data_IF_788965378232
#
_entry.id   IF_788965378232
#
_cell.length_a   1.000
_cell.length_b   1.000
_cell.length_c   1.000
_cell.angle_alpha   90.00
_cell.angle_beta   90.00
_cell.angle_gamma   90.00
#
_symmetry.space_group_name_H-M   'P 1'
#
loop_
_entity.id
_entity.type
_entity.pdbx_description
1 polymer ?
#
# COMPACT_ATOMS: atom_id res chain seq x y z
N UNK A 1 10.01 -15.05 -5.38
CA UNK A 1 9.40 -14.09 -5.85
C UNK A 1 8.88 -12.91 -5.15
N UNK A 2 9.35 -12.08 -5.87
CA UNK A 2 8.91 -10.51 -5.08
C UNK A 2 7.16 -10.44 -4.92
N UNK A 3 6.39 -10.04 -4.03
CA UNK A 3 5.34 -10.29 -3.36
C UNK A 3 5.23 -9.24 -2.47
N UNK A 4 4.80 -8.18 -2.78
CA UNK A 4 4.27 -6.99 -1.68
C UNK A 4 2.63 -6.81 -1.82
N UNK A 5 1.81 -6.47 -0.58
CA UNK A 5 0.38 -6.07 -0.75
C UNK A 5 0.42 -5.04 0.21
N UNK A 6 0.13 -3.90 -0.84
CA UNK A 6 -0.97 -3.11 0.33
C UNK A 6 -2.47 -3.14 0.67
N UNK A 7 -2.43 -3.48 1.89
CA UNK A 7 -3.93 -3.22 2.57
C UNK A 7 -4.48 -2.21 3.07
N UNK A 8 -5.57 -2.09 3.48
CA UNK A 8 -6.24 -0.77 3.70
C UNK A 8 -6.76 -0.86 5.23
N UNK A 9 -6.19 -0.45 6.17
CA UNK A 9 -5.95 -0.76 7.61
C UNK A 9 -7.55 0.35 7.97
N UNK A 10 -7.70 1.27 7.82
CA UNK A 10 -8.73 2.29 8.00
C UNK A 10 -9.25 2.64 6.64
N UNK A 11 -10.40 3.57 6.46
CA UNK A 11 -10.74 4.34 5.56
C UNK A 11 -11.88 5.08 6.03
N UNK A 12 -11.88 6.53 5.13
CA UNK A 12 -13.64 7.28 5.50
C UNK A 12 -13.57 7.79 3.92
N UNK A 13 -12.99 6.99 2.90
CA UNK A 13 -13.13 7.48 1.56
C UNK A 13 -14.16 6.42 0.92
N UNK A 14 -15.03 6.56 0.09
CA UNK A 14 -16.31 5.71 -0.67
C UNK A 14 -15.42 4.68 -1.47
N UNK A 15 -14.51 4.83 -1.97
CA UNK A 15 -13.29 4.00 -2.88
C UNK A 15 -12.61 3.09 -2.29
N UNK A 16 -12.57 3.19 -0.99
CA UNK A 16 -11.85 1.57 0.01
C UNK A 16 -12.64 1.58 1.04
N UNK A 17 -12.26 0.32 1.54
CA UNK A 17 -13.01 -0.35 2.80
C UNK A 17 -12.00 -0.91 3.17
N UNK A 18 -11.73 -1.28 4.57
CA UNK A 18 -10.99 -1.62 5.67
C UNK A 18 -11.17 -3.36 4.98
N UNK A 19 -9.41 -3.71 5.04
CA UNK A 19 -9.33 -5.30 4.25
C UNK A 19 -9.33 -5.23 2.76
N UNK A 20 -9.69 -4.26 2.21
CA UNK A 20 -9.15 -3.82 0.74
C UNK A 20 -7.45 -4.30 0.41
N UNK A 21 -7.41 -4.91 -0.75
CA UNK A 21 -5.71 -4.75 -1.33
C UNK A 21 -5.71 -4.45 -2.27
N UNK A 22 -4.37 -4.43 -2.49
CA UNK A 22 -3.23 -3.56 -4.12
C UNK A 22 -2.49 -5.06 -3.77
N UNK A 23 -2.33 -5.98 -4.75
CA UNK A 23 -1.41 -7.08 -4.69
C UNK A 23 -0.45 -6.94 -5.98
N UNK A 24 1.11 -6.24 -5.79
CA UNK A 24 1.99 -6.24 -6.85
C UNK A 24 2.64 -7.61 -6.93
N UNK A 25 2.82 -8.19 -7.62
CA UNK A 25 3.76 -9.07 -8.12
C UNK A 25 5.09 -8.85 -9.04
N UNK A 26 5.97 -9.29 -8.64
CA UNK A 26 7.10 -8.74 -9.36
C UNK A 26 7.13 -6.95 -10.02
N UNK A 27 7.00 -6.92 -10.81
CA UNK A 27 7.03 -5.46 -11.45
C UNK A 27 5.40 -4.79 -11.98
N UNK A 28 4.22 -5.69 -11.61
CA UNK A 28 3.27 -5.79 -12.15
C UNK A 28 2.02 -5.63 -11.05
N UNK A 29 1.19 -4.95 -11.02
CA UNK A 29 0.23 -5.63 -10.41
C UNK A 29 -1.04 -6.82 -10.56
N UNK A 30 -1.23 -7.45 -9.77
CA UNK A 30 -1.70 -8.68 -10.11
C UNK A 30 -3.36 -8.31 -10.03
N UNK A 31 -4.15 -8.11 -11.09
CA UNK A 31 -5.46 -7.36 -11.43
C UNK A 31 -6.22 -8.30 -10.61
N UNK A 32 -5.85 -9.56 -10.68
CA UNK A 32 -6.81 -11.34 -10.11
C UNK A 32 -6.91 -10.88 -8.50
N UNK A 33 -6.17 -10.59 -8.01
CA UNK A 33 -5.99 -10.15 -6.45
C UNK A 33 -6.08 -8.43 -5.94
N UNK A 34 -6.26 -7.88 -6.70
CA UNK A 34 -6.54 -6.24 -6.10
C UNK A 34 -7.61 -5.96 -6.55
N UNK A 35 -8.21 -4.92 -5.03
CA UNK A 35 -9.42 -4.48 -5.61
C UNK A 35 -9.50 -2.87 -5.94
N UNK A 36 -9.98 -1.96 -5.88
CA UNK A 36 -9.25 -0.92 -6.51
C UNK A 36 -8.32 -0.25 -6.29
N UNK A 37 -8.13 0.40 -7.04
CA UNK A 37 -6.66 1.35 -7.04
C UNK A 37 -6.85 2.65 -7.83
N UNK A 38 -7.09 3.67 -6.82
CA UNK A 38 -7.22 4.95 -6.43
C UNK A 38 -5.88 5.96 -6.81
N UNK A 39 -5.79 6.62 -8.23
CA UNK A 39 -4.72 7.03 -8.56
C UNK A 39 -4.33 8.50 -7.67
N UNK A 40 -5.07 8.98 -6.97
CA UNK A 40 -4.82 9.53 -5.70
C UNK A 40 -3.88 9.21 -4.69
N UNK A 41 -4.43 8.14 -4.26
CA UNK A 41 -3.63 6.95 -3.26
C UNK A 41 -2.16 6.27 -4.17
N UNK A 42 -2.27 6.18 -4.78
CA UNK A 42 -1.08 5.50 -5.61
C UNK A 42 0.16 6.52 -5.41
N UNK A 43 0.17 7.94 -5.22
CA UNK A 43 1.45 8.57 -4.68
C UNK A 43 1.62 8.26 -3.18
N UNK A 44 0.94 8.22 -2.67
CA UNK A 44 1.45 7.77 -1.05
C UNK A 44 2.35 6.59 -0.56
N UNK A 45 1.62 5.26 -1.81
CA UNK A 45 3.12 3.82 -1.73
C UNK A 45 3.51 4.03 -2.70
N UNK A 46 3.49 4.17 -3.45
CA UNK A 46 4.46 3.93 -4.84
C UNK A 46 6.13 4.26 -4.51
N UNK A 47 5.84 5.37 -3.60
CA UNK A 47 7.53 6.06 -3.85
C UNK A 47 8.31 4.52 -2.77
N UNK A 48 7.59 3.31 -2.09
CA UNK A 48 7.98 2.59 -1.51
C UNK A 48 8.34 1.19 -1.97
N UNK A 49 7.27 1.01 -2.76
CA UNK A 49 6.71 -0.29 -3.64
C UNK A 49 8.29 -0.70 -3.70
N UNK A 50 9.33 -0.16 -4.32
CA UNK A 50 10.69 -0.99 -5.02
C UNK A 50 11.10 -1.60 -3.62
N UNK A 51 11.36 -0.49 -2.41
CA UNK A 51 12.10 -1.04 -1.52
C UNK A 51 11.10 -2.17 -0.36
N UNK A 52 10.25 -1.45 -0.71
CA UNK A 52 9.43 -2.97 0.25
C UNK A 52 9.69 -4.53 -0.71
N UNK A 53 9.39 -4.26 -2.17
CA UNK A 53 10.14 -5.46 -2.91
C UNK A 53 11.43 -6.25 -2.77
N UNK A 54 12.23 -5.43 -2.18
CA UNK A 54 13.55 -5.95 -2.17
C UNK A 54 14.03 -6.42 -0.62
N UNK A 55 12.97 -6.43 0.07
CA UNK A 55 12.86 -6.33 1.45
C UNK A 55 13.79 -5.56 2.74
N UNK A 56 13.80 -4.41 2.01
CA UNK A 56 13.84 -3.19 2.99
C UNK A 56 12.90 -3.31 4.20
N UNK A 57 13.48 -3.00 5.38
CA UNK A 57 12.63 -3.33 6.47
C UNK A 57 12.12 -2.07 6.73
N UNK A 58 10.59 -1.77 6.89
CA UNK A 58 10.40 -0.36 7.82
C UNK A 58 11.00 1.13 8.54
N UNK A 59 11.81 0.29 9.05
CA UNK A 59 12.86 0.60 10.09
C UNK A 59 13.71 1.68 8.93
N UNK A 60 14.47 0.57 8.46
CA UNK A 60 15.31 1.06 7.38
C UNK A 60 15.14 2.40 6.26
N UNK A 61 13.62 2.24 5.97
CA UNK A 61 13.06 3.12 5.16
C UNK A 61 12.61 4.53 5.84
N UNK A 62 12.86 4.89 7.50
CA UNK A 62 12.73 5.12 8.34
C UNK A 62 10.86 5.28 9.39
N UNK A 63 10.43 4.67 8.79
CA UNK A 63 9.02 4.24 9.39
C UNK A 63 9.49 3.24 10.73
N UNK A 64 8.86 3.50 11.83
CA UNK A 64 8.35 2.14 12.98
C UNK A 64 8.34 0.57 12.91
N UNK A 65 8.01 0.14 13.38
CA UNK A 65 7.49 -1.49 13.25
C UNK A 65 6.90 -1.54 12.24
N UNK A 66 6.26 -0.72 11.08
CA UNK A 66 5.30 -1.11 10.18
C UNK A 66 5.50 -0.03 9.49
N UNK A 67 5.07 -0.31 7.75
CA UNK A 67 4.74 0.49 6.91
C UNK A 67 3.97 0.99 6.55
N UNK A 68 3.65 1.97 7.60
CA UNK A 68 2.06 2.45 7.10
C UNK A 68 2.42 4.20 6.71
N UNK A 69 1.08 4.39 5.26
CA UNK A 69 1.43 5.32 4.86
C UNK A 69 -0.43 6.06 5.07
N UNK A 70 -0.29 6.83 4.22
CA UNK A 70 -1.72 7.88 4.35
C UNK A 70 -2.03 8.48 3.15
N UNK A 71 -2.87 8.05 2.31
CA UNK A 71 -3.66 8.73 0.87
C UNK A 71 -3.51 10.25 1.01
N UNK A 72 -2.63 10.76 0.03
CA UNK A 72 -2.93 12.53 0.31
C UNK A 72 -4.00 13.29 0.47
N UNK A 73 -5.12 12.83 0.08
CA UNK A 73 -6.49 13.30 -0.02
C UNK A 73 -6.71 13.38 1.67
N UNK A 74 -6.55 14.33 2.67
CA UNK A 74 -7.06 14.29 4.27
C UNK A 74 -8.58 14.20 4.24
N UNK A 75 -9.40 15.12 3.42
CA UNK A 75 -10.97 15.02 3.29
C UNK A 75 -11.55 14.04 3.66
N UNK A 76 -11.05 12.69 2.62
CA UNK A 76 -11.22 11.00 2.67
C UNK A 76 -9.88 10.05 3.39
N UNK A 77 -9.69 10.16 4.28
CA UNK A 77 -8.57 9.94 4.63
C UNK A 77 -8.60 8.19 4.39
N UNK A 78 -7.30 7.58 3.91
CA UNK A 78 -7.04 6.03 4.31
C UNK A 78 -5.70 5.85 4.45
N UNK A 79 -5.75 4.69 5.36
CA UNK A 79 -4.79 4.45 6.37
C UNK A 79 -4.33 3.18 5.11
N UNK A 80 -2.88 2.31 4.69
CA UNK A 80 -2.53 1.53 4.52
C UNK A 80 -1.30 1.06 5.07
N UNK A 81 -0.98 0.11 5.35
CA UNK A 81 0.11 -0.79 5.43
C UNK A 81 0.40 -1.55 3.96
N UNK A 82 1.99 -1.34 3.68
CA UNK A 82 2.90 -2.14 2.82
C UNK A 82 3.47 -3.57 3.63
N UNK A 83 2.96 -4.74 3.01
CA UNK A 83 3.71 -5.97 3.55
C UNK A 83 4.35 -6.64 2.47
N UNK A 84 5.47 -6.88 2.61
CA UNK A 84 6.27 -8.04 1.93
C UNK A 84 5.73 -9.41 2.31
N UNK A 85 5.08 -10.10 1.45
CA UNK A 85 4.76 -11.47 1.26
C UNK A 85 5.79 -12.73 1.06
#
# INVERSE_FOLDING_TARGET
MEHVVIEVIESKCNCYRKGDKISIKNALIDMENTDNICVMALQSFFPFVFAARKGVTPEQMGFGEKLIVQCPDYCDEVIFQIKKI
#
